data_IF_298068704620
#
_entry.id   IF_298068704620
#
_cell.length_a   1.000
_cell.length_b   1.000
_cell.length_c   1.000
_cell.angle_alpha   90.00
_cell.angle_beta   90.00
_cell.angle_gamma   90.00
#
_symmetry.space_group_name_H-M   'P 1'
#
loop_
_entity.id
_entity.type
_entity.pdbx_description
1 polymer ?
#
# COMPACT_ATOMS: atom_id res chain seq x y z
N UNK A 1 -0.73 -23.96 10.39
CA UNK A 1 -1.01 -22.62 9.75
C UNK A 1 -0.01 -21.60 9.76
N UNK A 2 0.24 -21.54 8.49
CA UNK A 2 2.10 -20.49 8.20
C UNK A 2 1.07 -19.19 8.66
N UNK A 3 2.58 -18.14 9.19
CA UNK A 3 1.71 -16.51 9.82
C UNK A 3 1.82 -15.78 8.80
N UNK A 4 1.92 -15.20 7.88
CA UNK A 4 2.10 -13.77 7.70
C UNK A 4 1.54 -12.60 7.53
N UNK A 5 2.53 -11.69 8.96
CA UNK A 5 1.60 -10.35 9.25
C UNK A 5 1.40 -9.45 8.16
N UNK A 6 2.32 -9.18 7.41
CA UNK A 6 2.56 -8.34 6.53
C UNK A 6 0.95 -8.54 5.57
N UNK A 7 0.82 -9.74 5.02
CA UNK A 7 -0.43 -9.94 4.07
C UNK A 7 -1.59 -9.93 4.79
N UNK A 8 -1.52 -10.70 6.39
CA UNK A 8 -3.10 -10.14 6.82
C UNK A 8 -3.38 -9.07 6.89
N UNK A 9 -2.25 -8.07 7.48
CA UNK A 9 -3.19 -6.78 7.50
C UNK A 9 -3.21 -6.10 6.55
N UNK A 10 -2.73 -6.52 4.87
CA UNK A 10 -3.05 -6.14 3.77
C UNK A 10 -4.19 -6.50 3.96
N UNK A 11 -4.65 -7.83 3.43
CA UNK A 11 -5.99 -8.80 3.78
C UNK A 11 -6.84 -7.87 4.74
N UNK A 12 -6.71 -7.50 5.89
CA UNK A 12 -7.86 -6.96 6.57
C UNK A 12 -8.04 -5.42 6.28
N UNK A 13 -7.57 -5.02 5.06
CA UNK A 13 -7.73 -3.61 4.76
C UNK A 13 -8.30 -3.66 3.82
N UNK A 14 -8.53 -4.93 2.58
CA UNK A 14 -8.49 -4.89 1.34
C UNK A 14 -9.67 -4.47 0.89
N UNK A 15 -10.67 -3.96 1.19
CA UNK A 15 -12.37 -2.92 0.83
C UNK A 15 -11.73 -1.45 1.04
N UNK A 16 -10.90 -1.07 2.25
CA UNK A 16 -10.55 0.23 2.13
C UNK A 16 -9.32 0.63 1.75
N UNK A 17 -8.20 -0.26 1.51
CA UNK A 17 -7.37 0.05 0.39
C UNK A 17 -7.46 -0.11 -0.99
N UNK A 18 -8.83 -0.63 -1.49
CA UNK A 18 -9.42 -0.75 -2.75
C UNK A 18 -10.13 0.94 -3.35
N UNK A 19 -10.80 1.03 -2.17
CA UNK A 19 -11.26 1.75 -2.44
C UNK A 19 -10.24 3.42 -2.50
N UNK A 20 -9.72 3.61 -1.38
CA UNK A 20 -8.75 4.72 -1.59
C UNK A 20 -7.88 4.46 -3.01
N UNK A 21 -7.49 3.45 -3.45
CA UNK A 21 -6.53 3.21 -4.79
C UNK A 21 -7.58 3.51 -6.10
N UNK A 22 -8.70 3.08 -6.16
CA UNK A 22 -9.74 3.45 -6.96
C UNK A 22 -10.00 5.32 -6.54
N UNK A 23 -10.21 5.67 -5.60
CA UNK A 23 -10.35 7.14 -5.40
C UNK A 23 -9.11 8.12 -5.64
N UNK A 24 -7.86 7.49 -5.78
CA UNK A 24 -7.01 8.34 -6.25
C UNK A 24 -6.44 7.89 -7.24
N UNK A 25 -6.69 6.78 -8.11
CA UNK A 25 -6.64 6.89 -9.85
C UNK A 25 -7.27 8.02 -10.51
N UNK A 26 -8.97 8.07 -10.04
CA UNK A 26 -9.89 8.49 -10.16
C UNK A 26 -9.37 10.08 -10.27
N UNK A 27 -8.63 10.48 -9.22
CA UNK A 27 -8.18 12.11 -8.89
C UNK A 27 -7.20 12.38 -9.65
N UNK A 28 -6.18 11.58 -10.22
CA UNK A 28 -5.00 11.39 -10.86
C UNK A 28 -5.44 11.44 -12.30
N UNK A 29 -6.59 10.80 -12.50
CA UNK A 29 -7.05 10.88 -13.79
C UNK A 29 -7.40 12.09 -14.62
N UNK A 30 -7.73 13.30 -13.07
CA UNK A 30 -8.86 14.41 -13.53
C UNK A 30 -7.01 15.69 -13.17
N UNK A 31 -5.69 15.01 -13.06
CA UNK A 31 -4.92 16.11 -13.21
C UNK A 31 -4.55 16.22 -11.34
N UNK A 32 -5.05 15.86 -10.46
CA UNK A 32 -4.51 15.93 -9.57
C UNK A 32 -3.46 15.19 -8.67
N UNK A 33 -3.25 15.82 -7.71
CA UNK A 33 -1.39 15.38 -6.98
C UNK A 33 -2.16 15.19 -5.65
N UNK A 34 -1.25 14.17 -4.63
CA UNK A 34 -0.83 13.97 -3.41
C UNK A 34 0.15 15.52 -3.24
N UNK A 35 0.15 16.66 -2.12
CA UNK A 35 0.41 17.49 -1.48
C UNK A 35 0.56 17.42 -0.18
N UNK A 36 2.08 17.36 0.75
CA UNK A 36 1.93 17.85 2.16
C UNK A 36 2.14 19.37 2.26
N UNK A 37 1.52 20.12 3.60
CA UNK A 37 1.85 21.09 3.84
C UNK A 37 3.21 21.07 4.39
N UNK A 38 4.15 22.07 4.08
CA UNK A 38 5.79 21.85 4.89
C UNK A 38 5.72 23.64 5.32
N UNK A 39 5.38 23.83 6.22
CA UNK A 39 5.29 25.34 6.88
C UNK A 39 4.00 26.08 6.09
N UNK A 40 4.41 27.01 5.17
CA UNK A 40 3.18 27.47 4.29
C UNK A 40 3.35 27.30 2.78
N UNK A 41 3.62 26.58 2.35
CA UNK A 41 4.19 25.84 1.24
C UNK A 41 2.84 24.76 1.39
N UNK A 42 2.48 24.25 0.18
CA UNK A 42 2.45 22.81 -0.14
C UNK A 42 3.18 22.35 -1.54
N UNK A 43 3.48 21.60 -1.39
CA UNK A 43 4.95 20.65 -2.20
C UNK A 43 4.18 19.44 -2.23
N UNK A 44 4.47 18.79 -3.62
CA UNK A 44 3.98 17.56 -3.83
C UNK A 44 4.84 16.93 -3.38
N UNK A 45 3.94 15.60 -2.84
CA UNK A 45 4.43 14.34 -2.27
C UNK A 45 5.18 13.61 -3.18
N UNK A 46 6.80 13.15 -2.94
CA UNK A 46 7.55 12.26 -4.11
C UNK A 46 6.77 10.86 -4.25
N UNK A 47 6.20 10.38 -3.19
CA UNK A 47 5.86 9.03 -3.35
C UNK A 47 4.81 8.55 -3.68
N UNK A 48 4.54 7.67 -4.03
CA UNK A 48 3.09 6.65 -4.83
C UNK A 48 2.21 6.83 -3.59
N UNK A 49 0.92 6.41 -3.81
CA UNK A 49 -0.02 6.06 -3.20
C UNK A 49 -0.16 5.48 -2.60
N UNK A 50 0.43 4.05 -2.85
CA UNK A 50 0.46 2.57 -1.73
C UNK A 50 1.54 3.03 -0.87
N UNK A 51 2.84 3.42 -1.54
CA UNK A 51 3.85 4.04 -0.15
C UNK A 51 3.05 4.45 0.88
N UNK A 52 2.19 5.62 0.82
CA UNK A 52 2.08 6.51 1.57
C UNK A 52 0.96 5.36 2.58
N UNK A 53 -0.04 4.63 1.66
CA UNK A 53 -1.07 3.32 2.53
C UNK A 53 -0.43 2.81 2.99
N UNK A 54 0.65 1.80 2.58
CA UNK A 54 1.98 0.87 3.55
C UNK A 54 2.21 1.81 4.78
N UNK A 55 2.93 3.19 4.76
CA UNK A 55 3.06 4.01 5.91
C UNK A 55 1.98 4.16 6.83
N UNK A 56 0.79 4.54 6.35
CA UNK A 56 -0.49 5.20 7.06
C UNK A 56 -0.78 3.67 7.91
N UNK A 57 -0.70 2.24 7.89
CA UNK A 57 -0.89 1.14 8.27
C UNK A 57 -0.09 0.37 8.78
N UNK A 58 1.30 1.13 8.33
CA UNK A 58 2.52 0.02 9.26
C UNK A 58 2.96 -1.26 8.83
N UNK A 59 2.56 -1.33 7.51
CA UNK A 59 2.90 -2.08 6.39
C UNK A 59 4.61 -2.01 5.89
N UNK A 60 5.23 -3.41 6.05
CA UNK A 60 6.64 -3.27 5.76
C UNK A 60 6.91 -3.60 4.58
N UNK A 61 7.27 -3.03 3.10
CA UNK A 61 7.01 -3.07 1.87
C UNK A 61 7.56 -4.56 1.34
N UNK A 62 8.77 -4.29 2.18
CA UNK A 62 10.15 -5.24 1.81
C UNK A 62 9.77 -6.89 2.58
N UNK A 63 9.41 -7.03 3.76
CA UNK A 63 8.35 -8.34 4.41
C UNK A 63 7.54 -8.53 3.71
N UNK A 64 6.17 -7.87 3.47
CA UNK A 64 5.29 -8.24 2.21
C UNK A 64 5.73 -9.01 1.13
N UNK A 65 6.62 -8.39 0.75
CA UNK A 65 7.21 -9.34 -0.81
C UNK A 65 7.84 -10.45 -0.42
N UNK A 66 8.64 -10.46 0.56
CA UNK A 66 9.14 -11.95 1.47
C UNK A 66 8.10 -12.82 1.54
N UNK A 67 7.08 -12.71 2.45
CA UNK A 67 5.96 -13.48 2.56
C UNK A 67 5.37 -13.87 1.59
N UNK A 68 5.05 -12.95 0.47
CA UNK A 68 4.36 -13.43 -0.68
C UNK A 68 5.43 -14.34 -1.94
N UNK A 69 6.62 -14.42 -1.51
CA UNK A 69 7.69 -15.36 -2.52
C UNK A 69 7.14 -16.53 -1.34
N UNK A 70 7.06 -16.65 -0.05
CA UNK A 70 7.22 -17.89 0.68
C UNK A 70 5.82 -18.52 0.75
N UNK A 71 4.82 -17.65 0.10
CA UNK A 71 3.66 -18.07 -0.13
C UNK A 71 3.43 -19.01 -1.49
N UNK A 72 3.92 -17.90 -2.58
CA UNK A 72 4.48 -19.05 -3.97
C UNK A 72 5.14 -20.42 -3.53
N UNK A 73 5.73 -20.35 -2.59
CA UNK A 73 6.76 -21.01 -2.67
C UNK A 73 6.30 -22.52 -2.02
N UNK A 74 5.27 -21.88 -0.94
CA UNK A 74 4.31 -22.92 -0.38
C UNK A 74 3.54 -23.67 -0.93
N UNK A 75 2.85 -22.96 -1.75
CA UNK A 75 1.98 -23.36 -3.07
C UNK A 75 2.33 -24.36 -4.24
N UNK A 76 4.13 -24.17 -4.79
CA UNK A 76 4.36 -24.76 -5.34
C UNK A 76 4.96 -26.21 -4.71
N UNK A 77 5.59 -26.06 -3.68
CA UNK A 77 5.66 -27.56 -2.90
C UNK A 77 4.61 -28.81 -2.41
N UNK A 78 3.37 -28.20 -2.44
CA UNK A 78 2.02 -28.69 -2.39
C UNK A 78 2.07 -29.70 -3.90
#
# INVERSE_FOLDING_TARGET
MKHYPECEKLQGLEVEHRAIMEFHDYLASKGFVICEYIEDDLIHVSKSAQALIFDTYGIDPVKLEAERRQILEDVRGE
#
